data_IF_386285539255
#
_entry.id   IF_386285539255
#
_cell.length_a   1.000
_cell.length_b   1.000
_cell.length_c   1.000
_cell.angle_alpha   90.00
_cell.angle_beta   90.00
_cell.angle_gamma   90.00
#
_symmetry.space_group_name_H-M   'P 1'
#
loop_
_entity.id
_entity.type
_entity.pdbx_description
1 polymer ?
#
# COMPACT_ATOMS: atom_id res chain seq x y z
N UNK A 1 10.70 -16.55 -20.50
CA UNK A 1 9.26 -16.08 -21.51
C UNK A 1 8.40 -15.03 -20.43
N UNK A 2 8.45 -13.90 -20.84
CA UNK A 2 7.75 -12.83 -20.23
C UNK A 2 6.44 -12.39 -20.21
N UNK A 3 5.31 -12.37 -19.52
CA UNK A 3 4.09 -12.25 -19.23
C UNK A 3 3.80 -10.92 -18.45
N UNK A 4 2.91 -9.85 -19.28
CA UNK A 4 2.18 -8.50 -18.29
C UNK A 4 0.77 -8.93 -17.81
N UNK A 5 0.65 -9.07 -16.76
CA UNK A 5 -0.60 -9.27 -16.14
C UNK A 5 -1.46 -7.41 -15.39
N UNK A 6 -2.29 -7.45 -15.84
CA UNK A 6 -2.94 -5.90 -15.39
C UNK A 6 -4.66 -6.57 -14.66
N UNK A 7 -4.63 -6.15 -13.87
CA UNK A 7 -6.44 -5.62 -13.19
C UNK A 7 -6.59 -3.74 -13.84
N UNK A 8 -7.92 -3.74 -14.51
CA UNK A 8 -8.39 -3.07 -14.76
C UNK A 8 -9.47 -2.61 -14.29
N UNK A 9 -9.89 -3.16 -13.17
CA UNK A 9 -11.46 -3.19 -12.13
C UNK A 9 -10.68 -2.06 -11.38
N UNK A 10 -11.32 -1.43 -10.44
CA UNK A 10 -11.17 -0.97 -9.14
C UNK A 10 -12.05 -2.01 -8.32
N UNK A 11 -11.16 -3.30 -8.10
CA UNK A 11 -11.82 -4.23 -7.49
C UNK A 11 -10.36 -5.38 -7.49
N UNK A 12 -10.19 -6.01 -6.16
CA UNK A 12 -8.59 -6.87 -5.74
C UNK A 12 -9.74 -8.33 -6.88
N UNK A 13 -8.77 -8.43 -8.10
CA UNK A 13 -8.99 -9.97 -8.50
C UNK A 13 -7.86 -10.74 -8.47
N UNK A 14 -8.48 -12.14 -8.05
CA UNK A 14 -8.12 -13.64 -7.77
C UNK A 14 -8.09 -14.93 -8.20
N UNK A 15 -7.41 -15.38 -9.11
CA UNK A 15 -7.82 -16.65 -10.54
C UNK A 15 -6.43 -17.14 -10.58
N UNK A 16 -6.60 -18.24 -11.17
CA UNK A 16 -5.36 -19.04 -11.55
C UNK A 16 -4.87 -18.62 -13.27
N UNK A 17 -3.87 -17.82 -13.79
CA UNK A 17 -3.33 -17.75 -14.80
C UNK A 17 -2.57 -18.92 -15.22
N UNK A 18 -3.15 -19.45 -16.48
CA UNK A 18 -2.21 -20.60 -17.31
C UNK A 18 -1.86 -20.45 -18.57
N UNK A 19 -0.05 -20.29 -18.11
CA UNK A 19 0.83 -19.86 -19.23
C UNK A 19 1.03 -21.10 -20.03
N UNK A 20 1.40 -20.77 -21.38
CA UNK A 20 1.74 -21.54 -21.92
C UNK A 20 3.59 -21.68 -22.01
N UNK A 21 3.97 -22.15 -20.94
CA UNK A 21 5.19 -22.47 -20.54
C UNK A 21 5.36 -23.86 -19.78
N UNK A 22 6.40 -24.53 -20.27
CA UNK A 22 6.51 -26.00 -19.23
C UNK A 22 8.21 -26.04 -18.60
N UNK A 23 8.03 -27.10 -17.82
CA UNK A 23 9.28 -27.22 -16.89
C UNK A 23 9.91 -25.60 -16.23
N UNK A 24 9.86 -24.37 -16.22
CA UNK A 24 10.44 -23.43 -15.92
C UNK A 24 9.20 -22.77 -14.48
N UNK A 25 10.43 -22.45 -12.99
CA UNK A 25 9.35 -21.80 -12.27
C UNK A 25 8.95 -20.82 -13.04
N UNK A 26 8.20 -20.03 -12.11
CA UNK A 26 7.37 -18.69 -12.13
C UNK A 26 8.33 -17.71 -11.29
N UNK A 27 8.00 -16.37 -11.64
CA UNK A 27 8.28 -15.12 -10.79
C UNK A 27 7.63 -14.12 -10.77
N UNK A 28 6.91 -13.57 -9.84
CA UNK A 28 6.80 -12.23 -9.96
C UNK A 28 8.01 -11.43 -9.73
N UNK A 29 7.38 -10.19 -10.86
CA UNK A 29 8.15 -8.58 -10.79
C UNK A 29 7.00 -7.85 -10.78
N UNK A 30 7.20 -6.61 -9.41
CA UNK A 30 6.24 -6.17 -9.64
C UNK A 30 6.99 -4.14 -10.18
N UNK A 31 5.93 -4.17 -11.19
CA UNK A 31 6.68 -2.69 -12.06
C UNK A 31 6.66 -1.47 -11.31
N UNK A 32 5.84 -1.23 -10.21
CA UNK A 32 5.53 -0.68 -9.37
C UNK A 32 7.26 -0.06 -8.17
N UNK A 33 7.51 -1.67 -7.56
CA UNK A 33 8.56 -1.27 -6.36
C UNK A 33 9.87 -2.05 -6.96
N UNK A 34 9.70 -2.49 -8.47
CA UNK A 34 10.91 -3.23 -8.91
C UNK A 34 11.27 -4.28 -8.12
N UNK A 35 10.50 -4.35 -7.19
CA UNK A 35 10.50 -6.00 -6.20
C UNK A 35 10.56 -7.60 -7.19
N UNK A 36 11.38 -8.79 -7.19
CA UNK A 36 11.18 -9.45 -7.35
C UNK A 36 10.93 -10.64 -6.43
N UNK A 37 10.23 -11.84 -6.85
CA UNK A 37 10.04 -12.86 -5.93
C UNK A 37 9.47 -14.18 -6.68
N UNK A 38 9.95 -15.03 -5.73
CA UNK A 38 9.22 -16.34 -6.43
C UNK A 38 7.60 -16.40 -6.39
N UNK A 39 6.90 -16.83 -7.49
CA UNK A 39 5.83 -17.41 -7.39
C UNK A 39 5.48 -18.93 -7.20
N UNK A 40 4.17 -18.86 -6.69
CA UNK A 40 3.92 -20.30 -6.45
C UNK A 40 3.66 -20.69 -7.96
N UNK A 41 3.34 -21.97 -8.37
CA UNK A 41 3.18 -22.49 -9.28
C UNK A 41 2.74 -24.38 -9.28
N UNK A 42 2.06 -24.14 -10.49
CA UNK A 42 2.37 -26.09 -10.72
C UNK A 42 1.79 -25.92 -12.21
N UNK A 43 2.91 -27.09 -12.33
CA UNK A 43 3.51 -27.57 -13.80
C UNK A 43 2.51 -28.44 -14.57
N UNK A 44 1.81 -28.93 -15.48
CA UNK A 44 1.09 -29.98 -15.93
C UNK A 44 0.73 -29.90 -17.35
N UNK A 45 0.43 -30.95 -17.76
CA UNK A 45 0.11 -31.11 -19.54
C UNK A 45 0.80 -29.88 -20.29
N UNK A 46 2.15 -30.00 -20.26
CA UNK A 46 2.83 -28.67 -20.93
C UNK A 46 2.75 -27.28 -20.45
N UNK A 47 1.91 -26.77 -19.31
CA UNK A 47 1.59 -25.63 -19.07
C UNK A 47 2.11 -25.42 -17.67
N UNK A 48 1.89 -24.01 -16.87
CA UNK A 48 2.38 -23.93 -15.75
C UNK A 48 0.79 -22.85 -15.45
N UNK A 49 0.55 -22.96 -14.52
CA UNK A 49 -0.55 -22.59 -13.54
C UNK A 49 0.39 -21.31 -12.17
N UNK A 50 -0.15 -20.34 -12.44
CA UNK A 50 -0.13 -19.55 -11.43
C UNK A 50 -1.01 -18.53 -10.91
N UNK A 51 -1.18 -18.80 -9.86
CA UNK A 51 -2.24 -18.11 -8.84
C UNK A 51 -2.15 -16.87 -8.97
N UNK A 52 -2.74 -15.42 -9.22
CA UNK A 52 -2.73 -14.25 -9.07
C UNK A 52 -3.98 -13.62 -8.09
N UNK A 53 -2.98 -12.73 -7.72
CA UNK A 53 -4.24 -11.40 -6.96
C UNK A 53 -3.49 -10.25 -6.93
N UNK A 54 -4.59 -10.06 -7.58
CA UNK A 54 -3.88 -8.10 -8.36
C UNK A 54 -5.28 -7.14 -7.41
N UNK A 55 -4.24 -6.10 -7.02
CA UNK A 55 -5.15 -5.39 -6.08
C UNK A 55 -5.77 -4.48 -7.53
N UNK A 56 -6.73 -3.47 -7.06
CA UNK A 56 -7.83 -2.40 -8.19
C UNK A 56 -5.89 -1.83 -8.52
N UNK A 57 -6.39 -1.92 -10.02
CA UNK A 57 -5.14 -1.14 -11.06
C UNK A 57 -4.12 -1.65 -10.78
N UNK A 58 -3.79 -3.25 -10.25
CA UNK A 58 -3.06 -3.20 -10.10
C UNK A 58 -2.37 -4.29 -11.14
N UNK A 59 -0.71 -4.38 -11.24
CA UNK A 59 -0.15 -5.13 -12.25
C UNK A 59 1.60 -6.09 -11.93
N UNK A 60 1.17 -7.10 -12.77
CA UNK A 60 2.44 -7.54 -12.43
C UNK A 60 2.84 -8.09 -13.39
N UNK A 61 4.45 -8.20 -13.54
CA UNK A 61 5.24 -9.41 -14.78
C UNK A 61 5.52 -10.75 -14.06
N UNK A 62 4.56 -11.72 -14.73
CA UNK A 62 5.04 -13.19 -14.46
C UNK A 62 6.27 -13.60 -15.49
N UNK A 63 7.35 -14.01 -14.82
CA UNK A 63 8.54 -14.20 -15.26
C UNK A 63 8.80 -15.68 -15.31
N UNK A 64 9.61 -16.37 -16.46
CA UNK A 64 10.19 -17.71 -16.51
C UNK A 64 10.86 -17.68 -16.96
N UNK A 65 12.31 -17.97 -16.21
CA UNK A 65 13.44 -17.78 -16.66
C UNK A 65 14.33 -18.67 -16.50
N UNK A 66 13.80 -19.84 -15.18
CA UNK A 66 14.91 -20.02 -14.90
C UNK A 66 13.84 -22.15 -14.69
N UNK A 67 14.51 -23.25 -15.01
CA UNK A 67 14.58 -24.29 -15.02
C UNK A 67 13.73 -24.57 -13.78
N UNK A 68 12.56 -25.53 -13.41
CA UNK A 68 11.62 -25.43 -12.29
C UNK A 68 12.16 -26.92 -11.75
N UNK A 69 12.50 -26.22 -10.31
CA UNK A 69 13.34 -28.07 -9.44
C UNK A 69 12.42 -29.10 -8.95
N UNK A 70 10.98 -28.18 -9.00
CA UNK A 70 9.72 -29.61 -8.93
C UNK A 70 8.91 -28.89 -9.64
N UNK A 71 7.74 -29.77 -9.88
CA UNK A 71 6.48 -29.22 -10.57
C UNK A 71 5.61 -28.89 -9.96
N UNK A 72 5.86 -28.24 -9.14
CA UNK A 72 5.03 -27.22 -8.37
C UNK A 72 5.74 -26.43 -6.78
N UNK A 73 5.44 -25.28 -6.43
CA UNK A 73 5.99 -24.35 -5.63
C UNK A 73 4.43 -24.06 -5.22
N UNK A 74 4.52 -24.62 -3.98
CA UNK A 74 3.44 -23.36 -2.72
C UNK A 74 3.82 -22.68 -1.91
N UNK A 75 3.57 -21.26 -1.78
CA UNK A 75 4.09 -20.42 -1.30
C UNK A 75 3.01 -20.09 0.17
N UNK A 76 3.16 -19.82 1.33
CA UNK A 76 2.67 -19.56 2.73
C UNK A 76 2.09 -17.99 2.19
N UNK A 77 0.89 -17.76 1.82
CA UNK A 77 0.26 -16.33 2.59
C UNK A 77 0.88 -15.75 3.76
N UNK A 78 1.43 -14.60 3.79
CA UNK A 78 1.62 -13.94 5.67
C UNK A 78 0.25 -13.62 5.78
N UNK A 79 0.00 -13.96 6.83
CA UNK A 79 -1.96 -13.72 7.67
C UNK A 79 -1.72 -12.04 7.67
N UNK A 80 -2.52 -11.02 7.30
CA UNK A 80 -2.68 -10.10 7.99
C UNK A 80 -3.43 -9.82 9.15
N UNK A 81 -3.12 -9.00 10.31
CA UNK A 81 -4.50 -8.82 11.34
C UNK A 81 -4.02 -6.94 11.66
N UNK A 82 -5.54 -6.72 12.24
CA UNK A 82 -5.45 -5.17 12.17
C UNK A 82 -4.79 -5.31 13.58
N UNK A 83 -4.25 -4.09 13.68
CA UNK A 83 -3.10 -3.75 14.90
C UNK A 83 -4.31 -2.74 16.05
N UNK A 84 -4.80 -1.86 14.90
CA UNK A 84 -5.07 -0.14 15.50
C UNK A 84 -5.61 0.17 14.82
N UNK A 85 -6.95 0.62 15.04
CA UNK A 85 -7.86 1.98 13.87
C UNK A 85 -7.29 3.56 14.44
N UNK A 86 -6.51 4.19 13.51
CA UNK A 86 -6.47 5.70 13.65
C UNK A 86 -7.08 6.00 13.29
N UNK A 87 -8.03 6.99 15.16
CA UNK A 87 -8.76 7.51 14.89
C UNK A 87 -8.60 9.00 15.39
N UNK A 88 -9.37 10.23 15.24
CA UNK A 88 -9.03 11.87 15.08
C UNK A 88 -8.61 11.49 17.13
N UNK A 89 -8.32 13.33 16.93
CA UNK A 89 -8.35 14.26 15.91
C UNK A 89 -7.14 14.58 15.22
N UNK A 90 -7.08 15.11 13.82
CA UNK A 90 -6.48 15.15 13.25
C UNK A 90 -5.56 16.12 12.75
N UNK A 91 -4.69 16.56 12.92
CA UNK A 91 -4.27 18.06 12.69
C UNK A 91 -4.04 18.20 11.23
N UNK A 92 -4.52 19.21 10.59
CA UNK A 92 -4.36 19.29 8.83
C UNK A 92 -3.84 20.88 8.72
N UNK A 93 -2.84 20.70 8.22
CA UNK A 93 -1.99 21.71 7.53
C UNK A 93 -2.52 22.48 6.06
N UNK A 94 -2.52 23.69 5.66
CA UNK A 94 -2.53 23.79 4.43
C UNK A 94 -1.39 25.09 4.17
N UNK A 95 -0.71 25.18 3.11
CA UNK A 95 0.36 25.91 2.12
C UNK A 95 -0.80 27.60 2.58
N UNK A 96 0.13 28.44 2.67
CA UNK A 96 -0.27 29.94 3.10
C UNK A 96 -0.89 30.36 1.92
N UNK A 97 -1.58 31.50 1.60
CA UNK A 97 -2.22 32.29 0.80
C UNK A 97 -2.91 30.77 -0.24
N UNK A 98 -3.36 30.03 0.21
CA UNK A 98 -4.48 29.52 -1.30
C UNK A 98 -5.38 29.45 -0.67
N UNK A 99 -6.52 30.10 0.05
CA UNK A 99 -7.62 30.16 0.51
C UNK A 99 -8.13 29.38 1.75
N UNK A 100 -7.38 28.55 1.84
CA UNK A 100 -7.48 27.80 3.32
C UNK A 100 -7.01 27.95 4.42
N UNK A 101 -7.32 27.97 5.71
CA UNK A 101 -6.71 28.56 6.94
C UNK A 101 -5.49 27.74 7.41
N UNK A 102 -4.02 28.01 7.58
CA UNK A 102 -2.93 27.27 7.21
C UNK A 102 -2.91 26.11 8.66
N UNK A 103 -3.96 25.84 9.46
CA UNK A 103 -4.41 25.09 10.03
C UNK A 103 -5.79 24.72 11.09
N UNK A 104 -5.95 23.06 10.52
CA UNK A 104 -7.40 23.49 11.25
C UNK A 104 -7.22 21.95 11.84
N UNK A 105 -8.46 21.40 12.81
CA UNK A 105 -8.24 20.44 13.59
C UNK A 105 -9.52 19.67 12.80
N UNK A 106 -9.44 18.23 12.74
CA UNK A 106 -10.77 17.07 12.35
C UNK A 106 -11.19 16.14 13.22
N UNK A 107 -11.58 15.95 13.66
CA UNK A 107 -12.05 14.53 14.14
C UNK A 107 -12.34 13.39 13.83
N UNK A 108 -12.23 13.37 12.62
CA UNK A 108 -12.64 12.33 11.66
C UNK A 108 -12.35 12.81 10.20
N UNK A 109 -11.16 11.61 9.81
CA UNK A 109 -10.90 11.82 8.63
C UNK A 109 -12.62 11.84 7.05
N UNK A 110 -12.44 13.18 6.51
CA UNK A 110 -13.51 13.78 5.99
C UNK A 110 -13.17 14.16 4.43
N UNK A 111 -14.26 14.05 3.48
CA UNK A 111 -13.63 15.00 2.49
C UNK A 111 -13.67 16.23 2.65
N UNK A 112 -12.71 17.11 2.13
CA UNK A 112 -13.12 18.22 2.40
C UNK A 112 -14.19 18.90 1.96
N UNK A 113 -14.81 18.65 0.74
CA UNK A 113 -16.13 19.11 0.46
C UNK A 113 -17.37 19.09 0.86
N UNK A 114 -16.81 18.31 2.64
CA UNK A 114 -17.56 18.35 3.68
C UNK A 114 -17.48 18.96 4.59
N UNK A 115 -16.35 20.01 4.53
CA UNK A 115 -16.22 21.00 5.66
C UNK A 115 -16.74 22.25 5.77
N UNK A 116 -17.25 22.93 7.06
CA UNK A 116 -17.96 24.03 6.98
C UNK A 116 -17.59 25.07 6.56
N UNK A 117 -15.91 25.42 6.52
CA UNK A 117 -15.26 26.06 6.27
C UNK A 117 -15.01 25.95 4.56
N UNK A 118 -15.12 27.14 4.25
CA UNK A 118 -15.42 27.42 2.65
C UNK A 118 -13.72 27.56 1.82
N UNK A 119 -12.76 28.03 2.38
CA UNK A 119 -11.30 27.77 2.58
C UNK A 119 -11.28 26.50 2.17
N UNK A 120 -11.19 25.62 3.14
CA UNK A 120 -10.94 24.18 3.31
C UNK A 120 -11.91 23.23 1.94
N UNK A 121 -13.29 23.70 1.90
CA UNK A 121 -13.87 23.19 0.79
C UNK A 121 -13.69 23.13 -0.40
N UNK A 122 -12.91 24.39 -0.75
CA UNK A 122 -12.81 24.68 -2.11
C UNK A 122 -11.46 24.75 -2.11
N UNK A 123 -10.48 23.94 -1.33
CA UNK A 123 -9.08 24.44 -1.30
C UNK A 123 -8.61 23.03 -2.29
N UNK A 124 -7.79 23.22 -3.38
CA UNK A 124 -7.06 22.22 -4.55
C UNK A 124 -5.40 22.67 -4.18
N UNK A 125 -5.11 21.67 -3.53
CA UNK A 125 -3.52 21.19 -3.46
C UNK A 125 -3.79 20.37 -2.37
N UNK A 126 -2.44 20.30 -1.71
CA UNK A 126 -1.14 19.35 -0.89
C UNK A 126 -1.67 19.84 0.29
N UNK A 127 -2.25 19.26 1.24
CA UNK A 127 -2.37 19.59 2.81
C UNK A 127 -1.37 18.20 3.59
N UNK A 128 -0.95 18.87 4.59
CA UNK A 128 -0.47 17.83 5.38
C UNK A 128 -1.16 17.66 7.04
N UNK A 129 -1.43 16.55 6.86
CA UNK A 129 -2.21 15.63 7.85
C UNK A 129 -0.99 15.09 9.14
N UNK A 130 -1.28 15.56 10.44
CA UNK A 130 -0.30 15.16 11.33
C UNK A 130 -1.35 14.21 12.49
N UNK A 131 -0.83 13.32 13.14
CA UNK A 131 -1.39 12.57 13.61
C UNK A 131 -0.30 12.05 14.86
N UNK A 132 -0.66 12.27 16.04
CA UNK A 132 0.76 11.43 17.42
C UNK A 132 0.10 9.92 17.61
N UNK A 133 0.48 8.73 17.76
CA UNK A 133 -0.03 7.78 18.36
C UNK A 133 0.77 7.09 18.82
N UNK A 134 0.12 6.03 20.00
CA UNK A 134 1.15 4.87 20.99
C UNK A 134 1.23 3.78 20.39
N UNK A 135 2.64 3.52 19.79
CA UNK A 135 3.20 2.16 19.31
C UNK A 135 3.31 1.00 20.61
N UNK A 136 2.49 -0.20 20.45
CA UNK A 136 1.96 -0.70 21.30
C UNK A 136 3.25 -1.64 20.96
N UNK A 137 4.05 -1.94 22.22
CA UNK A 137 5.19 -3.00 22.02
C UNK A 137 4.32 -4.79 21.39
N UNK A 138 3.59 -5.06 21.67
CA UNK A 138 2.78 -6.09 21.17
C UNK A 138 2.92 -6.23 19.71
N UNK A 139 2.95 -5.00 19.06
CA UNK A 139 2.82 -4.82 17.61
C UNK A 139 3.62 -5.51 16.71
N UNK A 140 5.14 -5.26 18.10
CA UNK A 140 6.35 -5.88 17.18
C UNK A 140 6.85 -7.22 17.16
N UNK A 141 6.18 -8.17 16.46
CA UNK A 141 6.56 -9.37 16.67
C UNK A 141 7.43 -9.80 15.16
N UNK A 142 8.77 -10.74 16.48
CA UNK A 142 9.76 -11.12 15.14
C UNK A 142 9.43 -11.44 13.27
N UNK A 143 9.99 -11.07 12.83
CA UNK A 143 9.37 -11.03 11.11
C UNK A 143 8.38 -11.07 10.83
N UNK A 144 7.16 -10.09 12.01
CA UNK A 144 6.27 -9.63 11.45
C UNK A 144 6.39 -8.26 10.59
N UNK A 145 5.78 -7.56 9.80
CA UNK A 145 5.62 -5.91 9.17
C UNK A 145 4.82 -5.42 9.32
N UNK A 146 4.50 -4.53 9.98
CA UNK A 146 3.45 -3.17 10.18
C UNK A 146 3.56 -2.62 9.20
N UNK A 147 1.86 -2.33 8.83
CA UNK A 147 1.43 -2.34 7.43
C UNK A 147 0.43 -0.82 7.97
N UNK A 148 1.22 0.27 7.44
CA UNK A 148 0.00 2.10 7.49
C UNK A 148 -0.60 1.72 6.37
N UNK A 149 -2.14 1.63 6.64
CA UNK A 149 -3.16 1.67 5.93
C UNK A 149 -4.10 2.63 5.83
N UNK A 150 -3.54 3.84 4.90
CA UNK A 150 -4.03 4.95 4.56
C UNK A 150 -5.88 5.33 4.04
N UNK A 151 -5.98 4.08 3.76
CA UNK A 151 -7.52 3.39 3.45
C UNK A 151 -8.21 4.77 2.14
N UNK A 152 -8.57 5.13 1.99
CA UNK A 152 -9.41 6.07 0.95
C UNK A 152 -8.45 7.12 0.63
N UNK A 153 -7.52 7.33 -0.22
CA UNK A 153 -7.22 8.72 -0.50
C UNK A 153 -7.63 9.42 -1.77
N UNK A 154 -7.51 10.57 -2.01
CA UNK A 154 -7.87 11.10 -3.27
C UNK A 154 -6.34 12.34 -3.10
N UNK A 155 -5.32 12.42 -4.77
CA UNK A 155 -5.47 11.31 -5.33
C UNK A 155 -4.01 10.24 -5.14
N UNK A 156 -3.66 10.95 -4.57
CA UNK A 156 -1.49 10.61 -4.22
C UNK A 156 -1.52 11.36 -2.80
N UNK A 157 -0.63 10.20 -1.73
CA UNK A 157 -0.46 10.47 -0.54
C UNK A 157 1.43 10.49 -0.36
N UNK A 158 2.03 11.05 0.27
CA UNK A 158 3.32 10.29 0.77
C UNK A 158 2.61 10.12 2.09
N UNK A 159 3.77 9.34 2.45
CA UNK A 159 3.56 9.40 4.44
C UNK A 159 5.04 9.36 5.27
N UNK A 160 5.21 10.09 6.05
CA UNK A 160 6.42 9.64 7.07
C UNK A 160 5.66 9.46 8.27
N UNK A 161 6.69 8.60 9.03
CA UNK A 161 6.78 8.35 10.36
C UNK A 161 8.07 8.31 10.94
N UNK A 162 7.77 9.61 12.00
CA UNK A 162 8.97 9.87 12.94
C UNK A 162 9.83 10.85 12.43
N UNK A 163 9.43 11.22 10.86
CA UNK A 163 9.96 12.29 10.12
C UNK A 163 10.65 11.05 8.58
N UNK A 164 10.63 10.10 9.07
CA UNK A 164 11.26 9.09 8.06
C UNK A 164 10.09 8.82 7.06
N UNK A 165 10.72 9.49 5.67
CA UNK A 165 9.49 9.05 4.36
C UNK A 165 9.07 7.79 4.29
N UNK A 166 8.39 6.96 4.51
CA UNK A 166 7.89 5.67 4.25
C UNK A 166 6.87 5.21 3.17
N UNK A 167 7.05 3.96 1.81
CA UNK A 167 5.92 3.56 1.30
C UNK A 167 6.10 4.89 0.05
N UNK A 168 7.22 5.85 -0.16
CA UNK A 168 7.30 6.42 -1.11
C UNK A 168 6.23 7.14 -1.68
N UNK A 169 5.63 7.51 -3.34
CA UNK A 169 4.64 8.14 -3.86
C UNK A 169 3.56 7.05 -3.67
N UNK A 170 2.62 6.93 -2.96
CA UNK A 170 1.47 5.96 -3.32
C UNK A 170 0.08 7.07 -3.77
N UNK A 171 0.03 6.36 -5.48
CA UNK A 171 -0.92 7.03 -6.55
C UNK A 171 -1.76 6.32 -7.02
N UNK A 172 -2.30 5.07 -6.19
CA UNK A 172 -3.13 3.94 -7.07
C UNK A 172 -3.30 3.51 -5.26
N UNK A 173 -4.65 2.72 -5.01
CA UNK A 173 -4.99 1.38 -4.02
C UNK A 173 -4.24 0.20 -4.16
N UNK A 174 -4.08 -0.35 -3.24
CA UNK A 174 -3.91 0.06 -1.88
C UNK A 174 -3.38 1.02 -1.02
N UNK A 175 -3.44 1.94 -0.89
CA UNK A 175 -2.95 3.18 -0.25
C UNK A 175 -1.97 2.63 1.01
N UNK A 176 -0.65 2.25 0.83
CA UNK A 176 -0.46 1.09 2.52
C UNK A 176 1.56 1.30 2.45
N UNK A 177 1.52 1.59 3.46
CA UNK A 177 2.95 1.60 3.31
C UNK A 177 3.53 0.58 4.78
N UNK A 178 4.55 0.20 3.96
CA UNK A 178 5.34 -0.60 5.07
C UNK A 178 6.04 0.24 6.04
N UNK A 179 5.71 0.17 7.41
CA UNK A 179 6.25 1.50 8.27
C UNK A 179 7.19 0.58 9.56
N UNK A 180 7.67 -0.38 9.33
CA UNK A 180 7.89 -1.59 9.86
C UNK A 180 9.55 -0.91 10.51
N UNK A 181 9.99 -0.26 10.15
CA UNK A 181 11.59 0.20 10.12
C UNK A 181 11.69 1.35 11.17
N UNK A 182 10.17 2.40 10.27
CA UNK A 182 10.39 3.90 10.86
C UNK A 182 9.87 3.83 12.40
N UNK A 183 8.91 2.66 12.57
CA UNK A 183 8.06 2.76 14.12
C UNK A 183 8.89 1.96 15.44
N UNK A 184 9.13 2.67 16.12
CA UNK A 184 9.50 1.45 17.44
C UNK A 184 8.69 1.52 18.54
N UNK A 185 9.02 0.91 19.37
CA UNK A 185 7.85 0.00 20.73
C UNK A 185 8.27 1.48 21.25
N UNK A 186 6.80 1.84 22.18
CA UNK A 186 6.74 2.91 22.98
C UNK A 186 7.20 4.17 22.45
N UNK A 187 7.36 4.39 20.79
CA UNK A 187 7.45 5.73 20.35
C UNK A 187 6.03 6.32 20.48
N UNK A 188 5.68 7.45 21.39
CA UNK A 188 4.73 8.13 21.57
C UNK A 188 4.76 9.05 20.20
N UNK A 189 4.32 8.04 19.24
CA UNK A 189 4.54 8.52 17.42
C UNK A 189 4.24 9.59 16.75
N UNK A 190 5.29 10.12 16.45
CA UNK A 190 5.25 11.75 15.88
C UNK A 190 4.20 11.77 14.38
N UNK A 191 4.05 12.68 13.89
CA UNK A 191 3.88 13.27 13.11
C UNK A 191 3.80 11.83 11.62
N UNK A 192 2.31 11.44 11.41
CA UNK A 192 2.11 11.08 10.27
C UNK A 192 2.14 11.85 9.05
N UNK A 193 2.44 12.56 8.63
CA UNK A 193 2.37 13.34 7.44
C UNK A 193 1.90 13.29 6.50
N UNK A 194 0.66 13.06 5.86
CA UNK A 194 0.19 12.66 4.28
C UNK A 194 -0.32 14.14 3.93
N UNK A 195 0.47 14.06 2.50
CA UNK A 195 0.16 14.99 1.75
C UNK A 195 -0.44 14.32 0.80
N UNK A 196 -2.05 14.82 0.73
CA UNK A 196 -2.90 14.45 -0.16
C UNK A 196 -3.29 15.68 -1.41
N UNK A 197 -2.87 15.31 -2.59
CA UNK A 197 -3.33 16.30 -3.35
C UNK A 197 -4.56 16.60 -3.95
N UNK A 198 -5.49 16.66 -4.02
CA UNK A 198 -6.93 17.16 -4.59
C UNK A 198 -6.56 17.77 -5.91
#
# INVERSE_FOLDING_TARGET
HIYFVANQRNRTEVFQAVFRVDGMEAEYWHPDTGLIEPAAYEIGKGRTTVPLHLDPYGSVFVVFRRPAAAPSRTLMRPASAELAAIQGPWQVSFPPNRGAPGRITLDSLVSWTRCKDDGVKHFSGTATYTKEIDASPAWFKPGAKIILDLGNVREVAEAAVNGTPVGGLLWKPPFQADVTAALKPGDKAPEFGTQAAL
#
